data_IF_513743963230
#
_entry.id   IF_513743963230
#
_cell.length_a   1.000
_cell.length_b   1.000
_cell.length_c   1.000
_cell.angle_alpha   90.00
_cell.angle_beta   90.00
_cell.angle_gamma   90.00
#
_symmetry.space_group_name_H-M   'P 1'
#
loop_
_entity.id
_entity.type
_entity.pdbx_description
1 polymer ?
#
# COMPACT_ATOMS: atom_id res chain seq x y z
N UNK A 1 12.64 -4.62 -3.80
CA UNK A 1 11.96 -4.19 -4.70
C UNK A 1 10.63 -3.45 -4.18
N UNK A 2 9.74 -3.12 -4.93
CA UNK A 2 8.96 -2.14 -4.28
C UNK A 2 7.76 -2.08 -5.70
N UNK A 3 6.29 -2.40 -5.20
CA UNK A 3 4.99 -2.12 -6.52
C UNK A 3 4.55 -0.86 -6.57
N UNK A 4 3.99 0.01 -7.69
CA UNK A 4 3.47 0.41 -7.42
C UNK A 4 2.36 0.32 -8.50
N UNK A 5 0.97 0.91 -7.47
CA UNK A 5 -0.28 0.89 -8.73
C UNK A 5 -0.96 2.12 -8.11
N UNK A 6 -1.02 2.84 -9.25
CA UNK A 6 -1.51 4.30 -9.48
C UNK A 6 -3.12 3.79 -9.91
N UNK A 7 -4.42 4.04 -8.81
CA UNK A 7 -5.58 4.56 -9.10
C UNK A 7 -6.37 5.14 -9.01
N UNK A 8 -6.64 5.57 -10.05
CA UNK A 8 -7.54 6.89 -10.61
C UNK A 8 -9.15 6.77 -11.10
N UNK A 9 -9.88 7.22 -10.44
CA UNK A 9 -11.12 7.17 -10.86
C UNK A 9 -11.41 8.38 -11.98
N UNK A 10 -11.85 7.89 -12.85
CA UNK A 10 -12.08 8.85 -14.16
C UNK A 10 -13.43 9.15 -14.12
N UNK A 11 -13.61 10.62 -14.38
CA UNK A 11 -15.33 11.34 -14.00
C UNK A 11 -15.79 10.59 -15.13
N UNK A 12 -15.78 10.40 -16.49
CA UNK A 12 -16.51 9.41 -17.19
C UNK A 12 -17.23 7.99 -17.04
N UNK A 13 -16.26 7.78 -15.50
CA UNK A 13 -16.88 6.28 -15.35
C UNK A 13 -16.68 6.35 -13.96
N UNK A 14 -17.10 7.21 -13.16
CA UNK A 14 -18.02 7.16 -12.21
C UNK A 14 -19.11 6.41 -12.25
N UNK A 15 -20.30 5.82 -12.62
CA UNK A 15 -21.06 5.39 -12.97
C UNK A 15 -20.58 4.26 -12.96
N UNK A 16 -19.68 3.59 -13.12
CA UNK A 16 -19.36 2.17 -12.36
C UNK A 16 -19.31 2.00 -11.30
N UNK A 17 -18.63 2.79 -10.60
CA UNK A 17 -18.38 2.62 -8.74
C UNK A 17 -19.43 2.32 -8.40
N UNK A 18 -19.14 1.42 -7.21
CA UNK A 18 -19.84 0.31 -6.10
C UNK A 18 -20.26 2.27 -5.14
N UNK A 19 -19.52 2.79 -4.62
CA UNK A 19 -19.84 4.19 -3.96
C UNK A 19 -21.07 5.03 -4.24
N UNK A 20 -21.32 5.54 -3.09
CA UNK A 20 -22.82 6.26 -3.24
C UNK A 20 -21.65 8.00 -3.88
N UNK A 21 -22.96 8.75 -4.48
CA UNK A 21 -22.44 9.62 -5.20
C UNK A 21 -21.50 10.58 -4.46
N UNK A 22 -22.26 10.84 -3.14
CA UNK A 22 -21.70 11.99 -2.40
C UNK A 22 -20.46 11.77 -1.72
N UNK A 23 -20.09 10.23 -1.67
CA UNK A 23 -18.41 10.17 -1.96
C UNK A 23 -17.40 10.28 -2.46
N UNK A 24 -18.20 10.27 -4.13
CA UNK A 24 -16.95 10.61 -4.99
C UNK A 24 -16.87 12.02 -5.32
N UNK A 25 -17.40 13.04 -4.76
CA UNK A 25 -17.34 13.97 -5.04
C UNK A 25 -15.95 15.17 -5.21
N UNK A 26 -15.05 14.74 -4.49
CA UNK A 26 -13.80 14.96 -4.38
C UNK A 26 -13.15 13.98 -5.32
N UNK A 27 -13.70 12.65 -6.05
CA UNK A 27 -12.95 11.88 -6.90
C UNK A 27 -11.74 10.74 -5.96
N UNK A 28 -11.22 10.07 -6.42
CA UNK A 28 -10.00 9.13 -5.96
C UNK A 28 -8.92 9.48 -7.37
N UNK A 29 -8.16 9.48 -6.86
CA UNK A 29 -6.67 9.45 -7.37
C UNK A 29 -5.33 8.93 -6.44
N UNK A 30 -5.26 7.82 -6.11
CA UNK A 30 -4.12 7.25 -4.93
C UNK A 30 -3.19 6.43 -5.64
N UNK A 31 -2.08 6.55 -5.22
CA UNK A 31 -1.07 5.15 -5.48
C UNK A 31 -0.59 4.94 -4.18
N UNK A 32 -0.35 3.64 -4.89
CA UNK A 32 -0.52 2.38 -3.47
C UNK A 32 1.06 1.95 -3.77
N UNK A 33 1.96 2.88 -2.96
CA UNK A 33 3.57 2.25 -2.75
C UNK A 33 3.83 0.85 -1.85
N UNK A 34 3.76 -0.38 -2.57
CA UNK A 34 3.81 -1.79 -1.32
C UNK A 34 5.10 -2.37 -1.58
N UNK A 35 5.87 -2.70 -0.26
CA UNK A 35 6.77 -3.30 -0.27
C UNK A 35 6.40 -5.09 -1.50
N UNK A 36 7.49 -5.42 -1.66
CA UNK A 36 7.44 -6.63 -2.21
C UNK A 36 8.48 -7.58 -1.98
N UNK A 37 9.76 -7.03 -0.89
CA UNK A 37 11.12 -7.63 -0.57
C UNK A 37 10.84 -8.23 0.95
N UNK A 38 10.00 -8.38 1.36
CA UNK A 38 10.05 -8.15 3.06
C UNK A 38 8.44 -9.15 3.16
N UNK A 39 8.07 -9.67 4.37
CA UNK A 39 6.52 -9.86 4.99
C UNK A 39 6.35 -11.37 4.73
N UNK A 40 5.46 -11.53 5.17
CA UNK A 40 5.17 -13.24 5.33
C UNK A 40 5.29 -13.79 3.70
N UNK A 41 5.04 -13.07 2.73
CA UNK A 41 4.99 -13.78 1.66
C UNK A 41 6.54 -13.77 1.48
N UNK A 42 7.30 -13.59 1.18
CA UNK A 42 9.07 -13.81 0.90
C UNK A 42 9.45 -14.50 2.00
N UNK A 43 9.17 -14.87 3.46
CA UNK A 43 9.28 -15.61 4.16
C UNK A 43 8.96 -17.35 3.80
N UNK A 44 9.73 -18.35 4.60
CA UNK A 44 9.67 -19.81 4.66
C UNK A 44 8.03 -19.96 4.74
N UNK A 45 7.71 -20.86 4.27
CA UNK A 45 6.71 -21.57 4.42
C UNK A 45 6.80 -23.22 5.21
N UNK A 46 6.06 -22.67 6.45
CA UNK A 46 6.50 -24.04 7.70
C UNK A 46 5.20 -24.84 8.00
N UNK A 47 5.16 -26.55 7.43
CA UNK A 47 4.01 -27.07 7.79
C UNK A 47 4.42 -28.24 8.62
N UNK A 48 3.71 -28.73 9.80
CA UNK A 48 3.92 -29.70 10.60
C UNK A 48 2.69 -30.40 10.90
N UNK A 49 3.19 -31.09 12.07
CA UNK A 49 2.77 -31.87 13.28
C UNK A 49 2.72 -31.60 14.16
N UNK A 50 2.08 -30.56 15.39
CA UNK A 50 2.42 -30.55 16.88
C UNK A 50 1.41 -31.03 17.38
N UNK A 51 1.31 -30.85 18.90
CA UNK A 51 0.59 -31.35 19.84
C UNK A 51 -1.23 -31.25 19.54
N UNK A 52 -1.46 -30.20 18.50
CA UNK A 52 -3.15 -30.02 18.55
C UNK A 52 -3.35 -30.63 17.11
N UNK A 53 -2.30 -31.19 16.43
CA UNK A 53 -2.54 -31.68 14.93
C UNK A 53 -1.45 -30.77 14.10
N UNK A 54 -1.39 -30.93 12.77
CA UNK A 54 -1.36 -29.96 11.46
C UNK A 54 -1.37 -28.83 12.10
N UNK A 55 -0.06 -28.29 11.66
CA UNK A 55 0.35 -26.71 11.83
C UNK A 55 0.94 -26.11 10.83
N UNK A 56 0.86 -25.05 10.74
CA UNK A 56 1.52 -23.86 9.83
C UNK A 56 1.51 -22.80 10.20
N UNK A 57 2.87 -22.09 9.71
CA UNK A 57 3.28 -20.80 10.41
C UNK A 57 4.45 -20.29 9.10
N UNK A 58 4.08 -18.87 9.04
CA UNK A 58 5.02 -18.04 8.16
C UNK A 58 5.88 -16.87 9.32
N UNK A 59 6.97 -16.41 9.05
CA UNK A 59 7.10 -15.03 9.65
C UNK A 59 7.02 -13.68 8.94
N UNK A 60 6.45 -12.64 9.51
CA UNK A 60 6.42 -11.47 9.02
C UNK A 60 8.16 -10.94 9.56
N UNK A 61 8.81 -10.56 8.58
CA UNK A 61 10.36 -10.17 8.63
C UNK A 61 10.43 -8.96 7.81
N UNK A 62 10.49 -7.65 8.84
CA UNK A 62 11.08 -6.48 8.32
C UNK A 62 12.28 -6.06 8.46
N UNK A 63 13.39 -5.25 7.93
CA UNK A 63 14.48 -4.35 8.75
C UNK A 63 14.78 -2.97 7.36
N UNK A 64 15.23 -2.01 8.44
CA UNK A 64 15.21 -0.51 8.36
C UNK A 64 15.21 -0.63 6.75
N UNK A 65 16.54 -1.25 6.12
CA UNK A 65 16.70 -1.15 5.14
C UNK A 65 15.59 -1.68 3.68
N UNK A 66 15.02 -2.98 3.80
CA UNK A 66 13.83 -2.71 3.25
C UNK A 66 12.29 -2.03 3.04
N UNK A 67 12.59 -1.23 5.17
CA UNK A 67 11.14 -0.44 4.68
C UNK A 67 11.71 1.02 4.25
N UNK A 68 13.70 1.59 4.30
CA UNK A 68 13.55 2.95 4.06
C UNK A 68 13.61 3.05 2.31
N UNK A 69 13.71 1.73 1.58
CA UNK A 69 13.53 1.93 0.19
C UNK A 69 12.56 2.26 0.00
N UNK A 70 11.37 1.73 0.00
CA UNK A 70 9.72 1.48 -0.01
C UNK A 70 9.00 2.98 0.60
N UNK A 71 9.43 3.53 1.28
CA UNK A 71 9.16 4.57 2.25
C UNK A 71 9.61 5.66 1.24
N UNK A 72 11.36 5.77 0.82
CA UNK A 72 11.65 7.00 -0.19
C UNK A 72 11.33 6.65 -1.20
N UNK A 73 10.67 5.53 -2.02
CA UNK A 73 10.12 5.74 -3.58
C UNK A 73 8.82 6.21 -3.26
N UNK A 74 8.07 6.19 -1.91
CA UNK A 74 6.61 6.75 -1.61
C UNK A 74 6.64 8.20 -1.65
N UNK A 75 7.80 8.99 -0.71
CA UNK A 75 7.79 10.19 -0.58
C UNK A 75 8.40 11.17 -2.19
N UNK A 76 9.45 10.23 -2.57
CA UNK A 76 9.76 10.93 -4.08
C UNK A 76 8.56 11.47 -4.70
N UNK A 77 7.03 10.16 -4.96
CA UNK A 77 5.99 9.98 -5.85
C UNK A 77 5.08 11.18 -4.78
N UNK A 78 4.81 10.79 -4.19
CA UNK A 78 4.28 12.32 -3.59
C UNK A 78 4.89 13.51 -3.83
N UNK A 79 6.12 13.90 -3.63
CA UNK A 79 6.84 15.23 -4.09
C UNK A 79 6.50 15.32 -5.81
N UNK A 80 6.17 14.73 -6.99
CA UNK A 80 5.38 14.93 -7.51
C UNK A 80 4.00 14.75 -7.80
N UNK A 81 3.33 14.83 -7.16
CA UNK A 81 1.89 14.93 -6.55
C UNK A 81 1.71 16.00 -5.61
N UNK A 82 0.53 14.92 -4.64
CA UNK A 82 -0.06 16.53 -4.00
C UNK A 82 0.54 16.52 -2.79
N UNK A 83 2.26 16.28 -2.25
CA UNK A 83 2.93 16.14 -1.30
C UNK A 83 2.16 15.75 0.05
N UNK A 84 1.27 14.51 -0.03
CA UNK A 84 1.23 13.96 1.16
C UNK A 84 1.08 12.72 1.05
N UNK A 85 1.58 11.31 2.14
CA UNK A 85 1.93 10.32 2.44
C UNK A 85 1.06 9.99 3.45
N UNK A 86 0.02 8.51 3.09
CA UNK A 86 -0.64 8.09 4.37
C UNK A 86 0.45 6.41 4.22
N UNK A 87 1.20 6.31 5.73
CA UNK A 87 1.14 5.29 6.30
C UNK A 87 0.40 4.12 6.71
N UNK A 88 0.72 3.11 5.90
CA UNK A 88 -0.34 2.18 6.90
C UNK A 88 0.42 0.93 7.10
N UNK A 89 0.22 0.56 8.35
CA UNK A 89 0.80 -0.73 9.63
C UNK A 89 -0.32 -1.02 10.24
N UNK A 90 -0.19 -1.79 11.53
CA UNK A 90 -0.81 -2.46 12.59
C UNK A 90 0.55 -2.31 13.70
N UNK A 91 1.02 -1.41 13.68
CA UNK A 91 1.83 -1.10 14.89
C UNK A 91 1.16 -1.11 16.37
N UNK A 92 0.08 -1.00 16.64
CA UNK A 92 -0.86 -1.51 17.59
C UNK A 92 -1.01 -3.19 18.46
N UNK A 93 -0.20 -3.69 17.27
CA UNK A 93 -0.52 -5.35 17.35
C UNK A 93 1.11 -5.77 17.15
N UNK A 94 1.64 -5.60 15.75
CA UNK A 94 2.51 -6.31 15.24
C UNK A 94 3.97 -5.10 15.53
N UNK A 95 5.06 -6.23 16.36
CA UNK A 95 6.24 -5.85 16.22
C UNK A 95 6.94 -5.12 14.85
N UNK A 96 6.85 -5.99 13.79
CA UNK A 96 7.05 -5.46 12.42
C UNK A 96 6.64 -4.32 12.05
N UNK A 97 5.36 -3.70 12.58
CA UNK A 97 4.72 -2.89 12.10
C UNK A 97 5.08 -1.24 12.80
N UNK A 98 5.57 -1.50 14.07
CA UNK A 98 6.72 -0.76 14.88
C UNK A 98 7.96 0.07 14.08
N UNK A 99 8.59 -1.13 14.02
CA UNK A 99 9.76 -0.99 13.09
C UNK A 99 9.29 -0.36 11.80
N UNK A 100 8.53 -0.37 11.23
CA UNK A 100 8.00 -0.21 9.72
C UNK A 100 7.19 1.10 10.03
N UNK A 101 6.57 1.90 10.86
CA UNK A 101 6.37 2.86 11.30
C UNK A 101 7.19 3.78 11.67
N UNK A 102 8.33 3.55 12.47
CA UNK A 102 9.29 3.89 12.89
C UNK A 102 10.16 4.56 12.06
N UNK A 103 10.27 3.80 10.86
CA UNK A 103 11.56 4.10 9.96
C UNK A 103 10.68 4.82 8.65
N UNK A 104 9.15 4.72 8.23
CA UNK A 104 8.72 6.04 7.27
C UNK A 104 8.83 6.98 8.50
N UNK A 105 8.88 7.06 9.75
CA UNK A 105 8.66 8.30 10.28
C UNK A 105 10.35 9.09 10.44
N UNK A 106 11.24 8.33 10.22
CA UNK A 106 12.89 8.43 10.17
C UNK A 106 12.75 9.14 8.55
N UNK A 107 12.39 8.05 7.92
CA UNK A 107 12.63 9.00 6.27
C UNK A 107 12.03 10.17 5.81
N UNK A 108 10.40 9.87 6.62
CA UNK A 108 9.70 11.50 6.28
C UNK A 108 10.35 13.12 6.61
N UNK A 109 11.79 12.72 7.58
CA UNK A 109 12.73 14.36 7.85
C UNK A 109 13.63 14.50 6.80
N UNK A 110 13.67 13.76 5.45
CA UNK A 110 14.35 13.95 4.57
C UNK A 110 13.39 14.84 3.47
N UNK A 111 12.51 14.81 3.86
CA UNK A 111 10.93 15.01 2.81
C UNK A 111 10.01 15.97 3.94
N UNK A 112 10.72 17.88 4.10
CA UNK A 112 10.02 18.44 5.23
C UNK A 112 8.39 18.87 4.64
N UNK A 113 8.76 18.71 3.17
CA UNK A 113 7.72 19.82 2.60
C UNK A 113 6.53 18.50 1.85
N UNK A 114 6.84 17.04 2.89
CA UNK A 114 5.42 16.17 2.05
C UNK A 114 4.96 15.64 3.40
N UNK A 115 3.71 16.00 3.39
CA UNK A 115 2.57 15.57 4.41
C UNK A 115 2.96 14.10 5.14
N UNK A 116 3.03 13.74 6.05
CA UNK A 116 2.88 12.21 6.83
C UNK A 116 1.84 12.22 7.63
N UNK A 117 1.22 11.37 7.57
CA UNK A 117 -0.09 10.70 7.97
C UNK A 117 0.04 9.50 8.45
N UNK A 118 -0.09 9.09 9.77
CA UNK A 118 -0.01 7.18 10.29
C UNK A 118 -1.61 6.85 10.15
N UNK A 119 -1.91 5.89 9.26
CA UNK A 119 -3.29 4.98 9.74
C UNK A 119 -2.81 3.58 9.71
N UNK A 120 -3.85 2.90 11.16
CA UNK A 120 -4.00 1.20 11.08
C UNK A 120 -4.73 0.92 9.97
N UNK A 121 -3.99 -0.30 9.02
CA UNK A 121 -4.64 -0.65 8.23
C UNK A 121 -6.25 -0.69 8.38
N UNK A 122 -6.78 -1.35 8.79
CA UNK A 122 -8.34 -0.97 9.29
C UNK A 122 -8.70 -0.08 9.00
N UNK A 123 -8.38 1.00 9.92
CA UNK A 123 -8.89 2.14 9.80
C UNK A 123 -8.86 2.59 8.29
N UNK A 124 -7.54 2.95 7.76
CA UNK A 124 -7.27 3.34 6.58
C UNK A 124 -8.64 2.15 5.35
N UNK A 125 -8.93 1.12 5.63
CA UNK A 125 -9.45 0.24 4.81
C UNK A 125 -11.17 0.89 4.64
N UNK A 126 -11.61 1.45 6.03
CA UNK A 126 -12.70 2.09 6.14
C UNK A 126 -12.91 3.12 5.58
N UNK A 127 -11.86 4.35 5.85
CA UNK A 127 -11.43 5.45 5.02
C UNK A 127 -11.68 6.10 3.61
N UNK A 128 -10.95 4.95 3.44
CA UNK A 128 -11.10 4.52 1.41
C UNK A 128 -12.08 4.60 1.04
N UNK A 129 -13.14 3.45 1.75
CA UNK A 129 -14.38 3.88 1.37
C UNK A 129 -15.53 4.63 1.68
N UNK A 130 -14.78 5.50 2.49
CA UNK A 130 -15.91 6.91 2.85
C UNK A 130 -15.44 8.26 2.71
N UNK A 131 -14.15 8.68 2.12
CA UNK A 131 -13.69 9.74 1.81
C UNK A 131 -12.62 9.44 1.06
N UNK A 132 -12.40 8.68 -0.40
CA UNK A 132 -11.46 8.36 -1.10
C UNK A 132 -10.33 9.22 -1.33
N UNK A 133 -11.20 10.48 -1.30
CA UNK A 133 -10.43 11.69 -2.44
C UNK A 133 -9.59 11.97 -1.57
N UNK A 134 -9.44 11.84 0.19
CA UNK A 134 -7.97 12.31 0.65
C UNK A 134 -7.14 12.05 1.02
N UNK A 135 -7.04 10.79 0.15
CA UNK A 135 -5.71 10.30 0.00
C UNK A 135 -4.80 10.81 -1.48
N UNK A 136 -3.26 10.96 -1.18
CA UNK A 136 -2.31 10.85 -2.41
C UNK A 136 -1.50 9.73 -2.18
N UNK A 137 -0.67 9.33 -1.64
CA UNK A 137 -0.30 8.28 -1.94
C UNK A 137 0.04 7.12 -0.27
N UNK A 138 -0.23 5.78 -0.82
CA UNK A 138 -0.15 5.11 0.41
C UNK A 138 1.00 4.60 0.41
N UNK A 139 2.05 4.27 1.62
CA UNK A 139 2.83 3.30 1.75
C UNK A 139 2.79 2.32 2.17
N UNK A 140 2.96 1.13 2.42
CA UNK A 140 2.73 -0.21 2.87
C UNK A 140 3.19 -1.41 2.94
N UNK A 141 3.14 -2.12 4.21
CA UNK A 141 3.97 -3.67 3.88
C UNK A 141 3.19 -4.35 2.68
N UNK A 142 3.89 -5.42 2.52
CA UNK A 142 4.00 -6.34 1.53
C UNK A 142 1.98 -7.02 1.87
N UNK A 143 1.69 -7.48 2.89
CA UNK A 143 0.90 -8.35 2.87
C UNK A 143 -0.42 -6.48 2.91
N UNK A 144 -0.55 -5.89 3.65
CA UNK A 144 -1.58 -5.04 3.81
C UNK A 144 -1.35 -4.30 2.16
N UNK A 145 -0.47 -3.82 1.40
CA UNK A 145 -0.51 -3.38 0.44
C UNK A 145 -1.04 -4.37 -0.76
N UNK A 146 -1.16 -5.50 -0.86
CA UNK A 146 -1.60 -6.26 -1.42
C UNK A 146 -3.12 -6.33 -1.55
N UNK A 147 -4.07 -6.12 -0.35
CA UNK A 147 -5.38 -6.52 0.35
C UNK A 147 -5.75 -4.51 0.03
N UNK A 148 -5.16 -3.90 0.16
CA UNK A 148 -5.64 -2.45 0.12
C UNK A 148 -6.08 -2.29 -1.65
N UNK A 149 -4.50 -2.44 -2.53
CA UNK A 149 -4.84 -1.86 -3.73
C UNK A 149 -5.90 -2.49 -3.95
N UNK A 150 -5.99 -3.48 -4.19
CA UNK A 150 -7.25 -4.59 -4.69
C UNK A 150 -8.46 -4.25 -4.25
N UNK A 151 -8.48 -3.45 -3.32
CA UNK A 151 -10.21 -3.14 -2.98
C UNK A 151 -10.12 -1.50 -3.74
N UNK A 152 -8.55 -0.72 -3.43
CA UNK A 152 -8.68 0.54 -4.37
C UNK A 152 -9.19 0.36 -5.54
N UNK A 153 -8.72 -0.59 -6.28
CA UNK A 153 -9.12 -0.65 -7.86
C UNK A 153 -10.73 -1.22 -7.78
N UNK A 154 -11.64 -1.72 -7.23
CA UNK A 154 -12.95 -2.11 -6.91
C UNK A 154 -13.22 -0.99 -7.08
N UNK A 155 -13.02 0.03 -5.91
CA UNK A 155 -13.55 1.02 -6.03
C UNK A 155 -14.08 2.03 -6.55
N UNK A 156 -13.21 1.89 -8.17
CA UNK A 156 -13.71 2.45 -9.05
C UNK A 156 -14.83 1.94 -9.71
N UNK A 157 -14.82 1.05 -9.84
CA UNK A 157 -15.85 -0.09 -10.52
C UNK A 157 -14.85 -0.65 -11.95
N UNK A 158 -14.05 -0.53 -11.83
CA UNK A 158 -12.78 -0.47 -13.36
C UNK A 158 -11.70 -1.24 -13.20
N UNK A 159 -11.43 -1.90 -12.39
CA UNK A 159 -9.81 -2.67 -11.73
C UNK A 159 -9.25 -2.79 -12.91
N UNK A 160 -9.48 -3.52 -14.07
CA UNK A 160 -8.49 -3.76 -15.20
C UNK A 160 -8.13 -2.83 -15.82
N UNK A 161 -8.15 -1.39 -15.83
CA UNK A 161 -7.99 -0.35 -16.27
C UNK A 161 -6.45 0.52 -15.76
N UNK A 162 -6.05 -0.17 -14.56
CA UNK A 162 -4.66 0.63 -13.83
C UNK A 162 -3.49 -0.24 -14.10
N UNK A 163 -2.30 0.20 -14.44
CA UNK A 163 -1.04 -0.43 -14.39
C UNK A 163 -0.59 -0.57 -12.86
N UNK A 164 0.01 -1.88 -13.27
CA UNK A 164 1.38 -1.76 -11.82
C UNK A 164 2.10 -1.95 -12.43
N UNK A 165 3.69 -1.27 -11.84
CA UNK A 165 4.79 -1.47 -11.36
C UNK A 165 5.30 -1.83 -10.72
N UNK A 166 6.70 -2.53 -11.07
CA UNK A 166 7.23 -3.33 -10.18
C UNK A 166 8.94 -2.78 -10.12
N UNK A 167 9.70 -1.51 -9.51
CA UNK A 167 10.64 -1.56 -9.69
C UNK A 167 12.01 -2.10 -8.56
N UNK A 168 13.19 -1.99 -9.19
CA UNK A 168 14.32 -2.95 -8.82
C UNK A 168 15.05 -1.62 -8.13
N UNK A 169 16.14 -2.30 -7.33
CA UNK A 169 17.29 -0.85 -7.12
C UNK A 169 17.91 -0.64 -8.20
N UNK A 170 17.86 -0.68 -9.13
CA UNK A 170 18.53 -0.28 -10.34
C UNK A 170 17.71 1.21 -10.84
N UNK A 171 16.52 1.18 -10.85
CA UNK A 171 15.69 1.98 -11.24
C UNK A 171 14.86 1.17 -12.76
N UNK A 172 15.50 0.21 -13.50
CA UNK A 172 14.52 -0.54 -13.79
C UNK A 172 13.56 -1.04 -13.43
N UNK A 173 12.17 -0.78 -14.84
CA UNK A 173 10.65 -1.34 -14.16
C UNK A 173 10.01 -2.73 -15.11
N UNK A 174 9.43 -3.35 -14.13
CA UNK A 174 8.40 -4.40 -15.00
C UNK A 174 7.13 -3.90 -14.93
N UNK A 175 6.62 -3.42 -16.29
CA UNK A 175 5.58 -2.83 -15.88
C UNK A 175 3.88 -3.67 -16.76
N UNK A 176 3.17 -4.08 -15.81
CA UNK A 176 1.97 -4.92 -16.42
C UNK A 176 0.70 -4.30 -16.36
N UNK A 177 -0.46 -4.12 -16.58
CA UNK A 177 -1.42 -4.37 -16.75
C UNK A 177 -2.00 -4.74 -15.51
N UNK A 178 -2.76 -4.16 -14.43
CA UNK A 178 -3.19 -5.16 -13.56
C UNK A 178 -4.08 -6.35 -13.71
N UNK A 179 -3.67 -7.32 -13.09
CA UNK A 179 -4.38 -8.91 -13.08
C UNK A 179 -5.15 -9.03 -12.01
N UNK A 180 -6.34 -9.25 -11.89
CA UNK A 180 -7.43 -9.79 -10.87
C UNK A 180 -7.09 -11.50 -11.45
N UNK A 181 -6.66 -12.35 -10.38
CA UNK A 181 -6.31 -13.57 -10.19
C UNK A 181 -7.88 -14.15 -9.76
#
# INVERSE_FOLDING_TARGET
STNIRPVRMYPSLKCFSPLKAERLEQGMDVAFVRDIAGGVFCSAKVQGNGDGGREAYEYEYYNETIVRKTAYTAFKLAKSRKNKVTNLDKSNVLGSSRLWRQTVQQVSEDFPDVELEHLYIDNAAMELIRNPGRFDVFVTSNLFGDIISDEGTELTGTPYLYPSAELSNTEQGIYTPNQLH
#
